data_IF_655299661950
#
_entry.id   IF_655299661950
#
_cell.length_a   1.000
_cell.length_b   1.000
_cell.length_c   1.000
_cell.angle_alpha   90.00
_cell.angle_beta   90.00
_cell.angle_gamma   90.00
#
_symmetry.space_group_name_H-M   'P 1'
#
loop_
_entity.id
_entity.type
_entity.pdbx_description
1 polymer ?
#
# COMPACT_ATOMS: atom_id res chain seq x y z
N UNK A 1 13.86 -25.39 -27.33
CA UNK A 1 14.20 -23.80 -27.18
C UNK A 1 13.63 -23.06 -25.65
N UNK A 2 14.70 -23.46 -24.79
CA UNK A 2 14.74 -23.67 -23.70
C UNK A 2 14.50 -21.61 -22.91
N UNK A 3 13.65 -21.17 -23.33
CA UNK A 3 13.66 -19.51 -22.66
C UNK A 3 13.56 -19.92 -21.34
N UNK A 4 15.22 -19.65 -20.81
CA UNK A 4 15.01 -18.91 -19.65
C UNK A 4 14.31 -18.07 -18.99
N UNK A 5 13.62 -18.17 -17.82
CA UNK A 5 12.72 -17.38 -16.99
C UNK A 5 13.38 -16.05 -16.79
N UNK A 6 12.79 -14.86 -17.45
CA UNK A 6 13.62 -13.31 -17.28
C UNK A 6 13.76 -13.37 -15.77
N UNK A 7 14.68 -12.54 -15.57
CA UNK A 7 15.02 -12.39 -14.44
C UNK A 7 13.93 -11.64 -13.37
N UNK A 8 13.63 -12.16 -12.27
CA UNK A 8 12.24 -11.86 -11.42
C UNK A 8 12.48 -10.20 -10.91
N UNK A 9 11.51 -9.24 -11.75
CA UNK A 9 11.97 -7.85 -11.14
C UNK A 9 11.43 -7.37 -9.46
N UNK A 10 13.37 -7.94 -9.44
CA UNK A 10 12.86 -6.86 -8.03
C UNK A 10 13.07 -5.79 -7.61
N UNK A 11 13.32 -5.07 -8.62
CA UNK A 11 13.83 -3.08 -8.44
C UNK A 11 11.69 -2.96 -8.61
N UNK A 12 10.68 -3.68 -9.15
CA UNK A 12 9.23 -3.38 -9.23
C UNK A 12 8.59 -3.94 -8.25
N UNK A 13 9.43 -4.87 -7.12
CA UNK A 13 8.97 -5.60 -6.12
C UNK A 13 9.20 -4.87 -4.89
N UNK A 14 10.51 -3.69 -4.79
CA UNK A 14 10.78 -2.94 -3.84
C UNK A 14 9.90 -1.49 -3.97
N UNK A 15 9.72 -1.20 -5.23
CA UNK A 15 8.82 -0.40 -6.04
C UNK A 15 7.30 -0.55 -4.80
N UNK A 16 6.85 -1.51 -5.33
CA UNK A 16 5.79 -2.10 -4.35
C UNK A 16 5.54 -2.04 -2.96
N UNK A 17 6.83 -2.60 -2.64
CA UNK A 17 6.78 -2.55 -1.22
C UNK A 17 7.16 -0.76 -0.81
N UNK A 18 7.40 -0.29 -0.79
CA UNK A 18 7.81 1.42 -0.68
C UNK A 18 6.86 1.81 -0.93
N UNK A 19 5.55 1.80 -1.93
CA UNK A 19 3.96 2.00 -1.97
C UNK A 19 2.79 1.19 -0.51
N UNK A 20 3.25 0.04 -0.53
CA UNK A 20 2.90 -0.31 0.54
C UNK A 20 3.36 0.19 1.45
N UNK A 21 4.19 0.50 2.00
CA UNK A 21 4.66 1.03 3.17
C UNK A 21 4.19 3.02 3.26
N UNK A 22 4.03 2.97 2.37
CA UNK A 22 3.24 4.78 1.87
C UNK A 22 1.99 4.48 2.06
N UNK A 23 1.29 3.62 1.55
CA UNK A 23 0.34 3.72 2.23
C UNK A 23 -0.51 3.20 3.47
N UNK A 24 0.40 2.63 4.32
CA UNK A 24 0.54 2.13 5.77
C UNK A 24 0.57 3.54 6.66
N UNK A 25 1.88 4.62 6.26
CA UNK A 25 1.75 5.33 6.77
C UNK A 25 1.03 6.24 6.57
N UNK A 26 -0.01 6.41 5.72
CA UNK A 26 -0.93 7.60 5.26
C UNK A 26 -2.33 6.57 6.00
N UNK A 27 -2.19 5.46 6.58
CA UNK A 27 -3.57 5.16 6.60
C UNK A 27 -3.34 4.95 8.63
N UNK A 28 -2.13 4.56 8.81
CA UNK A 28 -1.80 4.81 10.60
C UNK A 28 -2.15 6.83 10.72
N UNK A 29 -1.88 7.68 9.89
CA UNK A 29 -1.75 9.19 10.44
C UNK A 29 -3.44 9.59 10.33
N UNK A 30 -4.21 9.13 9.08
CA UNK A 30 -5.07 8.98 9.44
C UNK A 30 -6.33 8.81 10.85
N UNK A 31 -6.16 7.17 11.36
CA UNK A 31 -6.63 6.64 12.01
C UNK A 31 -5.67 7.61 13.87
N UNK A 32 -4.48 8.09 13.49
CA UNK A 32 -3.95 8.39 15.25
C UNK A 32 -4.45 9.76 15.06
N UNK A 33 -5.21 10.60 13.82
CA UNK A 33 -5.68 11.74 13.97
C UNK A 33 -7.49 11.38 14.42
N UNK A 34 -8.16 10.38 13.78
CA UNK A 34 -9.21 10.11 14.46
C UNK A 34 -9.67 9.42 15.69
N UNK A 35 -8.65 8.66 16.26
CA UNK A 35 -8.42 8.27 17.73
C UNK A 35 -7.56 9.22 18.60
N UNK A 36 -7.12 10.58 18.51
CA UNK A 36 -6.68 11.32 19.45
C UNK A 36 -7.46 12.40 19.71
N UNK A 37 -7.53 12.25 21.17
CA UNK A 37 -8.36 13.14 21.86
C UNK A 37 -7.64 14.78 21.98
N UNK A 38 -8.57 15.88 21.36
CA UNK A 38 -8.51 17.22 21.80
C UNK A 38 -7.48 17.35 22.76
N UNK A 39 -8.16 16.94 24.51
CA UNK A 39 -7.72 17.53 25.59
C UNK A 39 -6.23 16.97 25.88
N UNK A 40 -5.62 15.87 25.24
CA UNK A 40 -4.38 15.44 25.00
C UNK A 40 -3.38 15.85 24.51
N UNK A 41 -3.65 16.36 23.04
CA UNK A 41 -3.25 17.10 22.23
C UNK A 41 -2.86 18.51 22.48
N UNK A 42 -3.68 19.37 23.50
CA UNK A 42 -3.69 20.25 23.76
C UNK A 42 -2.96 20.58 25.25
N UNK A 43 -3.00 19.23 26.20
CA UNK A 43 -1.62 18.99 27.16
C UNK A 43 -0.30 18.55 26.41
N UNK A 44 -0.08 17.72 25.28
CA UNK A 44 1.12 17.62 24.86
C UNK A 44 1.95 19.49 24.14
N UNK A 45 0.55 20.37 23.59
CA UNK A 45 1.24 21.09 22.98
C UNK A 45 1.70 22.32 23.90
N UNK A 46 0.96 22.42 25.02
CA UNK A 46 1.45 23.10 26.35
C UNK A 46 2.60 22.71 26.96
N UNK A 47 3.13 21.34 26.88
CA UNK A 47 4.10 20.80 27.14
C UNK A 47 5.43 20.78 26.37
N UNK A 48 5.47 21.43 24.70
CA UNK A 48 6.33 21.66 24.33
C UNK A 48 6.41 20.94 23.38
N UNK A 49 6.08 19.34 23.38
CA UNK A 49 6.30 18.79 22.24
C UNK A 49 5.74 19.04 20.67
N UNK A 50 6.91 19.09 19.81
CA UNK A 50 7.42 19.12 18.57
C UNK A 50 6.24 18.54 17.85
N UNK A 51 5.13 19.05 16.78
CA UNK A 51 4.16 18.15 16.05
C UNK A 51 3.17 18.08 16.99
N UNK A 52 3.02 18.74 18.37
CA UNK A 52 1.99 18.68 18.86
C UNK A 52 0.11 19.36 18.54
N UNK A 53 1.00 20.46 18.33
CA UNK A 53 0.43 22.38 17.73
C UNK A 53 -0.05 21.44 16.02
N UNK A 54 0.34 21.33 15.53
CA UNK A 54 -0.07 20.64 14.25
C UNK A 54 -0.97 19.36 14.36
N UNK A 55 -0.80 18.63 14.88
CA UNK A 55 -1.38 17.55 15.12
C UNK A 55 -2.80 17.98 15.97
N UNK A 56 -3.33 19.02 17.06
CA UNK A 56 -4.03 20.05 17.33
C UNK A 56 -4.93 20.87 16.20
N UNK A 57 -4.20 21.32 15.43
CA UNK A 57 -4.80 21.61 14.16
C UNK A 57 -5.63 20.90 13.47
N UNK A 58 -4.99 20.25 12.83
CA UNK A 58 -5.18 18.45 12.21
C UNK A 58 -6.38 18.36 12.90
N UNK A 59 -6.91 18.09 14.04
CA UNK A 59 -7.92 17.20 14.53
C UNK A 59 -8.61 18.65 15.06
N UNK A 60 -8.40 19.78 14.94
CA UNK A 60 -9.76 20.72 14.77
C UNK A 60 -10.39 20.82 13.70
N UNK A 61 -10.01 20.09 12.56
CA UNK A 61 -10.60 20.27 11.33
C UNK A 61 -9.81 19.46 10.22
N UNK A 62 -10.19 17.83 11.12
CA UNK A 62 -10.23 16.61 10.41
C UNK A 62 -10.89 16.48 8.84
N UNK A 63 -11.63 17.31 8.42
CA UNK A 63 -12.40 17.13 7.50
C UNK A 63 -11.44 17.11 5.93
N UNK A 64 -10.26 17.78 5.82
CA UNK A 64 -9.34 18.22 4.82
C UNK A 64 -8.31 17.93 5.09
N UNK A 65 -8.15 17.27 6.62
CA UNK A 65 -6.63 16.09 6.68
C UNK A 65 -7.52 15.00 6.12
N UNK A 66 -8.31 14.61 6.39
CA UNK A 66 -8.67 12.91 5.83
C UNK A 66 -9.22 12.48 4.46
N UNK A 67 -9.60 14.08 3.73
CA UNK A 67 -9.57 14.01 2.76
C UNK A 67 -8.60 14.14 1.51
N UNK A 68 -7.68 14.46 1.89
CA UNK A 68 -6.06 14.37 1.38
C UNK A 68 -5.67 13.34 1.20
N UNK A 69 -5.67 12.64 2.59
CA UNK A 69 -5.32 11.39 2.92
C UNK A 69 -5.60 10.38 1.45
N UNK A 70 -6.85 10.11 1.49
CA UNK A 70 -7.83 9.49 1.71
C UNK A 70 -7.61 10.05 -0.02
N UNK A 71 -7.63 10.94 -0.56
CA UNK A 71 -7.01 10.84 -1.91
C UNK A 71 -5.49 10.07 -2.14
N UNK A 72 -4.49 10.31 -1.48
CA UNK A 72 -3.43 9.80 -1.39
C UNK A 72 -3.46 7.95 -1.60
N UNK A 73 -4.34 7.88 -0.41
CA UNK A 73 -4.05 6.10 -0.39
C UNK A 73 -4.81 5.58 -1.75
N UNK A 74 -5.90 6.12 -2.16
CA UNK A 74 -6.55 5.62 -3.17
C UNK A 74 -5.61 5.85 -4.16
N UNK A 75 -4.49 6.75 -4.73
CA UNK A 75 -4.19 7.09 -5.66
C UNK A 75 -2.70 5.78 -5.64
N UNK A 76 -2.15 5.43 -4.36
CA UNK A 76 -1.50 4.24 -4.08
C UNK A 76 -1.97 3.06 -4.26
N UNK A 77 -3.15 2.70 -4.22
CA UNK A 77 -3.86 1.38 -4.69
C UNK A 77 -4.04 1.41 -5.62
N UNK A 78 -4.18 2.83 -6.94
CA UNK A 78 -4.07 2.25 -7.99
C UNK A 78 -2.89 2.03 -8.44
N UNK A 79 -2.08 2.93 -8.17
CA UNK A 79 -0.54 2.48 -8.67
C UNK A 79 0.16 1.23 -8.33
N UNK A 80 0.43 0.93 -7.39
CA UNK A 80 0.38 -0.50 -6.69
C UNK A 80 -0.35 -1.89 -7.38
N UNK A 81 -1.79 -1.65 -7.79
CA UNK A 81 -2.53 -2.77 -8.40
C UNK A 81 -2.06 -2.25 -9.84
N UNK A 82 -1.95 -1.20 -10.33
CA UNK A 82 -1.16 -1.55 -11.93
C UNK A 82 0.13 -2.07 -11.94
N UNK A 83 0.72 -1.66 -11.05
CA UNK A 83 2.48 -2.22 -11.01
C UNK A 83 2.57 -3.38 -10.93
N UNK A 84 1.65 -3.86 -9.85
CA UNK A 84 1.52 -5.27 -9.84
C UNK A 84 1.49 -5.94 -11.03
N UNK A 85 0.25 -5.74 -11.39
CA UNK A 85 -0.67 -6.36 -12.26
C UNK A 85 0.52 -6.68 -13.87
N UNK A 86 1.20 -5.24 -14.06
CA UNK A 86 2.05 -5.22 -15.65
C UNK A 86 3.40 -6.29 -14.84
N UNK A 87 4.11 -6.02 -14.09
CA UNK A 87 4.97 -6.01 -13.51
C UNK A 87 5.38 -7.63 -13.19
N UNK A 88 4.97 -7.74 -12.16
CA UNK A 88 4.67 -9.92 -11.66
C UNK A 88 3.55 -9.96 -11.93
N UNK A 89 2.75 -9.86 -13.08
CA UNK A 89 1.95 -10.78 -13.50
C UNK A 89 2.77 -11.82 -14.71
N UNK A 90 2.73 -11.61 -15.99
CA UNK A 90 3.84 -11.94 -16.83
C UNK A 90 4.60 -12.79 -16.35
N UNK A 91 5.78 -13.02 -15.60
CA UNK A 91 6.76 -13.59 -14.46
C UNK A 91 5.93 -14.45 -13.93
N UNK A 92 4.82 -14.48 -12.89
CA UNK A 92 4.41 -15.27 -12.04
C UNK A 92 3.05 -16.68 -13.00
N UNK A 93 2.96 -15.67 -14.63
CA UNK A 93 2.30 -16.32 -15.08
C UNK A 93 3.02 -17.63 -16.27
N UNK A 94 4.21 -17.39 -16.40
CA UNK A 94 4.77 -18.03 -16.86
C UNK A 94 5.65 -19.33 -16.28
N UNK A 95 5.56 -19.19 -14.47
CA UNK A 95 6.25 -19.97 -14.08
C UNK A 95 5.22 -20.94 -13.88
N UNK A 96 3.52 -20.52 -13.52
CA UNK A 96 2.27 -21.21 -13.30
C UNK A 96 2.26 -22.26 -14.80
N UNK A 97 3.11 -21.69 -16.38
CA UNK A 97 2.71 -22.52 -17.28
C UNK A 97 3.95 -24.12 -16.96
N UNK A 98 5.28 -23.65 -16.60
CA UNK A 98 6.11 -24.57 -16.17
C UNK A 98 5.03 -25.63 -15.03
N UNK A 99 4.01 -25.07 -14.28
CA UNK A 99 4.05 -26.24 -13.50
C UNK A 99 2.64 -27.10 -14.11
N UNK A 100 2.79 -26.92 -15.47
CA UNK A 100 1.36 -27.49 -16.06
C UNK A 100 0.26 -26.94 -16.91
N UNK A 101 -0.12 -25.80 -15.88
CA UNK A 101 -1.28 -24.68 -16.41
C UNK A 101 -1.28 -24.25 -17.71
N UNK A 102 -2.47 -24.52 -18.57
CA UNK A 102 -2.42 -23.73 -19.72
C UNK A 102 -2.30 -22.36 -19.94
N UNK A 103 -1.69 -21.93 -20.87
CA UNK A 103 -0.98 -20.47 -21.11
C UNK A 103 -2.26 -19.06 -20.24
N UNK A 104 -3.32 -19.67 -21.07
CA UNK A 104 -4.97 -18.77 -21.06
C UNK A 104 -4.98 -18.17 -19.73
N UNK A 105 -4.90 -19.59 -18.74
CA UNK A 105 -5.73 -20.04 -17.36
C UNK A 105 -4.61 -18.80 -16.59
N UNK A 106 -3.02 -19.69 -17.03
CA UNK A 106 -1.94 -18.91 -16.15
C UNK A 106 -1.13 -18.03 -15.68
N UNK A 107 -2.22 -17.52 -17.20
CA UNK A 107 -2.02 -15.69 -17.10
C UNK A 107 -2.89 -14.67 -15.84
N UNK A 108 -4.35 -15.59 -16.34
CA UNK A 108 -5.45 -14.83 -15.26
C UNK A 108 -4.97 -15.09 -14.05
N UNK A 109 -4.35 -16.80 -13.44
CA UNK A 109 -4.31 -16.67 -12.31
C UNK A 109 -2.90 -16.44 -11.96
N UNK A 110 -2.37 -16.28 -12.09
CA UNK A 110 -0.71 -15.46 -12.57
C UNK A 110 -1.20 -13.60 -11.90
N UNK A 111 -1.61 -13.31 -12.64
CA UNK A 111 -2.63 -11.93 -11.91
C UNK A 111 -3.11 -12.09 -10.74
N UNK A 112 -4.17 -12.84 -10.90
CA UNK A 112 -5.04 -12.45 -9.53
C UNK A 112 -4.15 -12.99 -8.09
N UNK A 113 -3.29 -14.12 -8.65
CA UNK A 113 -2.09 -14.06 -7.47
C UNK A 113 -1.51 -13.26 -7.28
N UNK A 114 -0.90 -12.23 -8.13
CA UNK A 114 -0.05 -11.54 -7.63
C UNK A 114 -0.74 -9.79 -6.94
N UNK A 115 -2.46 -9.97 -7.52
CA UNK A 115 -3.45 -8.84 -7.23
C UNK A 115 -3.79 -9.18 -5.42
N UNK A 116 -4.07 -10.43 -5.11
CA UNK A 116 -4.29 -10.75 -4.34
C UNK A 116 -3.50 -10.55 -2.98
N UNK A 117 -2.22 -11.27 -3.79
CA UNK A 117 -0.90 -11.13 -2.87
C UNK A 117 -0.54 -9.47 -2.05
N UNK A 118 -0.33 -8.86 -3.41
CA UNK A 118 -0.19 -7.60 -2.93
C UNK A 118 -1.16 -6.34 -2.08
N UNK A 119 -2.41 -6.82 -2.69
CA UNK A 119 -3.61 -6.26 -1.68
C UNK A 119 -3.23 -6.82 -0.51
N UNK A 120 -3.21 -7.99 -0.09
CA UNK A 120 -3.18 -8.40 1.39
C UNK A 120 -1.88 -7.76 1.53
N UNK A 121 -1.10 -8.15 1.19
CA UNK A 121 0.07 -6.98 1.81
C UNK A 121 0.13 -5.73 2.35
N UNK A 122 -0.94 -5.33 1.51
CA UNK A 122 -0.94 -3.52 1.73
C UNK A 122 -2.35 -3.33 2.72
N UNK A 123 -2.76 -4.06 3.01
CA UNK A 123 -4.51 -4.07 3.81
C UNK A 123 -3.87 -4.63 5.24
N UNK A 124 -2.73 -5.31 5.18
CA UNK A 124 -1.80 -6.06 6.38
C UNK A 124 -1.15 -4.87 7.03
N UNK A 125 -0.38 -4.23 6.18
CA UNK A 125 1.24 -3.29 6.47
C UNK A 125 -0.05 -1.87 6.43
N UNK A 126 -1.11 -1.79 6.16
CA UNK A 126 -1.79 -0.64 5.96
C UNK A 126 -2.71 -0.25 7.57
N UNK A 127 -3.63 -1.64 7.62
CA UNK A 127 -4.55 -1.44 8.85
C UNK A 127 -4.47 -2.20 10.23
N UNK A 128 -3.41 -3.55 9.84
CA UNK A 128 -3.23 -4.54 10.87
C UNK A 128 -1.83 -3.83 11.88
N UNK A 129 -0.98 -2.62 11.71
CA UNK A 129 -0.33 -1.91 12.61
C UNK A 129 -1.03 -0.94 13.47
#
# INVERSE_FOLDING_TARGET
MTHALPPFPWFDVLVLFLLICLNGAFAMAELAIVSSRKPRLKAMAKNGRKGAQTALDLASDPGRFLSTVQIGITGIAVLAGAFSGASLGGPTAERLVRLGMAPDTAQTVGFAIVIIATTYASLVVGELV
#
